data_IF_779247349051
#
_entry.id   IF_779247349051
#
_cell.length_a   1.000
_cell.length_b   1.000
_cell.length_c   1.000
_cell.angle_alpha   90.00
_cell.angle_beta   90.00
_cell.angle_gamma   90.00
#
_symmetry.space_group_name_H-M   'P 1'
#
loop_
_entity.id
_entity.type
_entity.pdbx_description
1 polymer ?
#
# COMPACT_ATOMS: atom_id res chain seq x y z
N UNK A 1 10.76 0.03 13.84
CA UNK A 1 9.65 -0.44 14.28
C UNK A 1 8.51 -0.91 12.93
N UNK A 2 7.83 -2.03 13.24
CA UNK A 2 7.65 -2.75 11.85
C UNK A 2 6.34 -2.32 11.78
N UNK A 3 5.87 -3.01 9.98
CA UNK A 3 4.48 -2.71 9.94
C UNK A 3 3.37 -3.74 10.56
N UNK A 4 2.29 -3.43 11.30
CA UNK A 4 1.27 -4.58 11.07
C UNK A 4 0.43 -4.44 10.62
N UNK A 5 0.04 -5.86 9.75
CA UNK A 5 -1.18 -5.99 8.93
C UNK A 5 -1.85 -6.96 9.77
N UNK A 6 -3.02 -6.09 9.14
CA UNK A 6 -4.13 -7.19 9.86
C UNK A 6 -4.79 -8.11 9.13
N UNK A 7 -5.59 -9.62 9.50
CA UNK A 7 -5.85 -10.81 8.76
C UNK A 7 -7.07 -10.28 7.83
N UNK A 8 -7.18 -10.89 6.60
CA UNK A 8 -7.77 -10.44 5.48
C UNK A 8 -9.32 -11.17 6.01
N UNK A 9 -9.33 -11.95 6.96
CA UNK A 9 -10.63 -12.56 7.22
C UNK A 9 -11.43 -11.72 7.97
N UNK A 10 -10.32 -10.65 8.54
CA UNK A 10 -10.62 -9.59 9.74
C UNK A 10 -10.91 -8.43 8.91
N UNK A 11 -10.37 -7.89 7.47
CA UNK A 11 -10.60 -7.47 6.94
C UNK A 11 -12.39 -7.45 5.96
N UNK A 12 -12.63 -8.67 5.59
CA UNK A 12 -13.69 -9.45 5.11
C UNK A 12 -14.73 -8.83 5.73
N UNK A 13 -14.81 -9.23 7.18
CA UNK A 13 -15.73 -9.27 7.93
C UNK A 13 -16.20 -7.46 8.17
N UNK A 14 -15.55 -6.88 8.86
CA UNK A 14 -15.35 -5.33 8.40
C UNK A 14 -16.12 -4.61 7.43
N UNK A 15 -15.89 -5.30 6.12
CA UNK A 15 -16.05 -5.09 4.69
C UNK A 15 -17.93 -5.32 4.84
N UNK A 16 -17.87 -6.18 5.23
CA UNK A 16 -19.46 -7.08 5.35
C UNK A 16 -20.07 -6.35 6.25
N UNK A 17 -20.03 -6.20 7.81
CA UNK A 17 -20.38 -4.96 8.55
C UNK A 17 -20.66 -4.04 8.13
N UNK A 18 -19.74 -3.27 6.73
CA UNK A 18 -20.37 -1.96 6.40
C UNK A 18 -21.03 -1.90 5.24
N UNK A 19 -21.49 -2.94 4.99
CA UNK A 19 -22.40 -3.22 4.01
C UNK A 19 -21.37 -2.65 2.34
N UNK A 20 -20.16 -2.84 2.17
CA UNK A 20 -19.21 -2.88 1.48
C UNK A 20 -18.67 -3.93 0.65
N UNK A 21 -19.13 -4.19 -0.75
CA UNK A 21 -18.65 -5.17 -1.30
C UNK A 21 -17.47 -4.70 -1.95
N UNK A 22 -17.41 -3.28 -2.90
CA UNK A 22 -16.29 -3.17 -3.10
C UNK A 22 -15.88 -1.80 -2.75
N UNK A 23 -14.21 -1.52 -2.41
CA UNK A 23 -13.90 -0.50 -2.55
C UNK A 23 -13.72 0.45 -3.40
N UNK A 24 -14.46 1.26 -4.03
CA UNK A 24 -14.50 1.87 -5.42
C UNK A 24 -14.26 3.57 -4.99
N UNK A 25 -14.16 3.79 -4.14
CA UNK A 25 -14.17 5.29 -3.60
C UNK A 25 -13.31 5.59 -2.18
N UNK A 26 -12.33 6.71 -2.21
CA UNK A 26 -11.64 6.85 -1.43
C UNK A 26 -11.76 7.03 0.36
N UNK A 27 -13.17 7.21 0.23
CA UNK A 27 -14.54 7.47 1.46
C UNK A 27 -14.76 6.10 2.18
N UNK A 28 -14.86 4.73 1.07
CA UNK A 28 -15.15 3.73 1.32
C UNK A 28 -13.97 2.87 2.07
N UNK A 29 -12.56 3.45 1.81
CA UNK A 29 -11.12 3.20 2.47
C UNK A 29 -11.06 4.23 3.92
N UNK A 30 -11.39 4.99 3.72
CA UNK A 30 -11.03 5.76 5.25
C UNK A 30 -12.23 5.54 6.21
N UNK A 31 -13.49 4.88 5.84
CA UNK A 31 -14.66 4.13 6.19
C UNK A 31 -14.17 2.93 6.76
N UNK A 32 -13.87 2.37 6.28
CA UNK A 32 -12.95 0.62 6.55
C UNK A 32 -11.68 0.59 7.25
N UNK A 33 -11.17 1.63 7.36
CA UNK A 33 -9.76 1.92 8.36
C UNK A 33 -10.18 2.10 9.29
N UNK A 34 -10.90 3.17 9.55
CA UNK A 34 -11.48 3.78 11.13
C UNK A 34 -12.36 2.48 11.53
N UNK A 35 -13.02 1.71 10.97
CA UNK A 35 -13.95 0.75 11.58
C UNK A 35 -12.85 -0.69 11.75
N UNK A 36 -11.57 -0.74 11.51
CA UNK A 36 -11.04 -1.72 11.77
C UNK A 36 -9.75 -1.14 12.85
N UNK A 37 -9.69 0.23 13.07
CA UNK A 37 -8.61 0.62 14.06
C UNK A 37 -7.21 0.66 13.16
N UNK A 38 -6.85 0.71 11.81
CA UNK A 38 -5.79 0.64 11.23
C UNK A 38 -5.33 2.44 10.69
N UNK A 39 -3.89 2.57 10.68
CA UNK A 39 -3.58 3.69 10.31
C UNK A 39 -3.74 3.91 8.67
N UNK A 40 -3.65 3.34 7.99
CA UNK A 40 -4.34 3.01 6.66
C UNK A 40 -4.43 1.68 5.97
N UNK A 41 -4.49 1.93 4.74
CA UNK A 41 -5.09 0.44 3.98
C UNK A 41 -4.18 0.82 2.31
N UNK A 42 -3.66 -0.53 2.13
CA UNK A 42 -3.32 -0.51 0.92
C UNK A 42 -4.26 -0.66 0.26
N UNK A 43 -4.54 -0.18 -1.33
CA UNK A 43 -5.44 -0.76 -2.48
C UNK A 43 -4.81 -1.66 -3.60
N UNK A 44 -4.64 -2.50 -3.98
CA UNK A 44 -4.20 -3.24 -4.84
C UNK A 44 -5.30 -3.04 -6.17
N UNK A 45 -4.78 -3.36 -7.48
CA UNK A 45 -5.20 -3.54 -8.50
C UNK A 45 -4.57 -4.35 -9.54
N UNK A 46 -5.08 -5.70 -10.20
CA UNK A 46 -4.44 -5.94 -11.43
C UNK A 46 -4.44 -5.36 -12.10
N UNK A 47 -3.32 -4.77 -12.96
CA UNK A 47 -3.21 -4.36 -14.50
C UNK A 47 -3.37 -5.02 -15.29
N UNK A 48 -2.27 -6.01 -15.38
CA UNK A 48 -2.00 -7.18 -16.34
C UNK A 48 -1.83 -8.35 -15.61
N UNK A 49 -2.25 -9.52 -16.39
CA UNK A 49 -2.36 -10.74 -16.32
C UNK A 49 -2.08 -11.69 -17.00
N UNK A 50 -0.85 -12.53 -17.35
CA UNK A 50 -0.35 -13.42 -18.22
C UNK A 50 0.23 -14.34 -17.64
N UNK A 51 -0.10 -15.81 -17.17
CA UNK A 51 0.29 -16.94 -16.72
C UNK A 51 1.17 -17.76 -17.04
N UNK A 52 1.30 -17.71 -18.82
CA UNK A 52 2.27 -18.34 -19.69
C UNK A 52 3.23 -18.04 -19.95
N UNK A 53 4.29 -18.96 -19.84
CA UNK A 53 5.83 -18.86 -19.83
C UNK A 53 6.07 -18.17 -20.98
N UNK A 54 6.93 -17.11 -20.91
CA UNK A 54 7.43 -16.51 -19.07
C UNK A 54 6.43 -15.28 -18.66
N UNK A 55 5.64 -15.40 -17.01
CA UNK A 55 4.67 -15.22 -16.99
C UNK A 55 4.80 -13.45 -16.71
N UNK A 56 3.89 -13.06 -16.61
CA UNK A 56 3.54 -11.37 -16.52
C UNK A 56 3.20 -10.78 -16.31
N UNK A 57 2.79 -9.84 -14.95
CA UNK A 57 2.04 -9.27 -14.05
C UNK A 57 2.23 -7.93 -13.74
N UNK A 58 0.71 -6.90 -14.27
CA UNK A 58 0.81 -5.89 -13.99
C UNK A 58 0.05 -5.48 -11.97
N UNK A 59 1.03 -4.67 -11.71
CA UNK A 59 0.52 -4.21 -9.97
C UNK A 59 0.32 -2.65 -10.09
N UNK A 60 -1.25 -2.39 -9.93
CA UNK A 60 -0.87 -1.01 -9.47
C UNK A 60 -1.23 -0.66 -8.24
N UNK A 61 -0.48 -0.17 -6.45
CA UNK A 61 -1.03 -0.41 -5.42
C UNK A 61 -1.18 1.17 -5.36
N UNK A 62 -2.32 1.51 -4.28
CA UNK A 62 -1.95 3.16 -3.26
C UNK A 62 -2.37 2.86 -2.05
N UNK A 63 -1.50 3.65 -1.84
CA UNK A 63 -2.07 4.04 0.36
C UNK A 63 -2.96 5.39 0.17
N UNK A 64 -3.85 4.46 1.05
CA UNK A 64 -4.76 5.86 1.95
C UNK A 64 -4.48 5.80 3.41
N UNK A 65 -3.89 6.74 3.84
CA UNK A 65 -3.96 6.58 5.36
C UNK A 65 -4.80 7.62 5.97
N UNK A 66 -5.29 7.50 7.33
CA UNK A 66 -6.06 7.90 7.75
C UNK A 66 -5.62 9.29 8.47
N UNK A 67 -6.28 10.62 8.33
CA UNK A 67 -5.50 11.79 8.98
C UNK A 67 -5.69 11.65 10.31
N UNK A 68 -4.29 11.88 10.95
CA UNK A 68 -4.12 11.97 12.03
C UNK A 68 -3.58 11.15 12.81
N UNK A 69 -3.70 10.05 11.99
CA UNK A 69 -2.57 8.58 12.73
C UNK A 69 -1.47 8.35 12.81
N UNK A 70 -0.92 8.91 11.06
CA UNK A 70 0.88 9.27 11.08
C UNK A 70 1.72 10.57 11.42
N UNK A 71 -0.14 11.08 12.00
CA UNK A 71 0.86 12.57 12.80
C UNK A 71 0.95 12.70 13.87
N UNK A 72 0.87 11.65 14.35
CA UNK A 72 0.61 11.31 15.54
C UNK A 72 2.18 10.80 16.44
N UNK A 73 2.83 9.94 15.77
CA UNK A 73 4.19 9.84 15.53
C UNK A 73 5.12 11.22 15.52
N UNK A 74 4.95 11.94 15.80
CA UNK A 74 5.63 13.14 15.94
C UNK A 74 4.91 13.96 17.29
N UNK A 75 6.26 13.56 18.64
CA UNK A 75 5.92 14.37 19.54
C UNK A 75 6.09 15.71 19.42
N UNK A 76 5.50 16.65 19.48
CA UNK A 76 5.18 18.32 19.78
C UNK A 76 3.92 18.88 19.17
N UNK A 77 2.54 18.42 19.37
CA UNK A 77 1.64 18.81 19.17
C UNK A 77 2.02 20.37 20.07
N UNK A 78 2.08 21.41 19.72
CA UNK A 78 1.78 22.92 19.78
C UNK A 78 0.65 23.50 20.64
N UNK A 79 1.05 23.65 21.87
CA UNK A 79 -0.96 23.68 22.37
C UNK A 79 -0.94 25.42 22.05
N UNK A 80 0.36 25.99 21.29
CA UNK A 80 0.09 27.52 20.77
C UNK A 80 -0.94 27.47 19.25
N UNK A 81 -0.74 26.59 19.10
CA UNK A 81 -1.07 26.37 17.74
C UNK A 81 -2.81 25.74 17.75
N UNK A 82 -3.31 25.21 18.86
CA UNK A 82 -4.34 24.94 19.13
C UNK A 82 -5.57 26.18 19.62
N UNK A 83 -4.73 27.21 20.63
CA UNK A 83 -5.08 28.18 21.04
C UNK A 83 -5.66 29.17 20.14
N UNK A 84 -5.21 29.01 19.31
CA UNK A 84 -5.05 29.80 17.81
C UNK A 84 -6.38 29.38 17.17
N UNK A 85 -6.94 28.14 16.85
CA UNK A 85 -7.70 27.42 16.50
C UNK A 85 -9.42 27.58 17.29
N UNK A 86 -9.54 29.61 16.99
CA UNK A 86 -10.95 29.44 17.34
C UNK A 86 -12.20 28.16 16.82
N UNK A 87 -12.98 28.45 17.26
CA UNK A 87 -13.96 27.61 16.86
C UNK A 87 -14.66 28.39 15.39
N UNK A 88 -14.48 28.76 14.31
CA UNK A 88 -14.76 28.82 12.95
C UNK A 88 -15.98 27.65 12.73
N UNK A 89 -17.13 27.91 12.88
CA UNK A 89 -18.42 27.16 12.69
C UNK A 89 -18.48 27.94 11.02
N UNK A 90 -17.32 27.68 9.67
CA UNK A 90 -17.76 28.14 8.71
C UNK A 90 -18.60 27.08 7.81
N UNK A 91 -19.92 26.96 7.64
CA UNK A 91 -20.35 26.95 6.57
C UNK A 91 -19.95 27.85 5.52
N UNK A 92 -19.53 26.86 4.24
CA UNK A 92 -19.03 27.68 2.89
C UNK A 92 -17.83 27.74 2.85
N UNK A 93 -16.62 26.98 3.00
CA UNK A 93 -15.38 27.10 2.44
C UNK A 93 -15.83 25.74 1.34
N UNK A 94 -15.95 25.84 -0.05
CA UNK A 94 -15.37 24.66 -0.59
C UNK A 94 -13.81 24.74 -0.44
N UNK A 95 -12.99 23.95 0.52
CA UNK A 95 -11.96 23.63 0.40
C UNK A 95 -12.52 22.23 -0.39
N UNK A 96 -11.92 22.70 -1.66
CA UNK A 96 -11.45 21.62 -1.95
C UNK A 96 -10.25 21.42 -1.82
N UNK A 97 -10.03 20.49 -0.49
CA UNK A 97 -9.25 20.16 -0.45
C UNK A 97 -9.16 18.71 -0.70
N UNK A 98 -8.11 18.50 -1.94
CA UNK A 98 -8.34 17.32 -2.65
C UNK A 98 -8.10 15.97 -1.52
N UNK A 99 -8.55 15.26 -0.62
CA UNK A 99 -8.57 14.41 0.46
C UNK A 99 -9.13 13.18 -0.52
N UNK A 100 -9.11 13.23 -1.56
CA UNK A 100 -9.83 11.58 -2.39
C UNK A 100 -8.48 11.01 -3.07
N UNK A 101 -7.84 12.03 -3.37
CA UNK A 101 -6.29 11.41 -3.51
C UNK A 101 -5.90 10.42 -2.96
N UNK A 102 -5.41 9.22 -3.04
CA UNK A 102 -4.57 8.53 -2.32
C UNK A 102 -3.35 9.12 -1.95
N UNK A 103 -2.46 8.61 -0.94
CA UNK A 103 -1.43 9.16 -0.55
C UNK A 103 0.02 9.39 -1.18
N UNK A 104 0.10 8.01 -1.20
CA UNK A 104 1.17 7.50 -2.17
C UNK A 104 0.67 5.99 -3.33
N UNK A 105 1.02 5.95 -4.70
CA UNK A 105 1.01 5.18 -5.52
C UNK A 105 2.03 4.79 -6.58
N UNK A 106 1.51 3.71 -6.61
CA UNK A 106 3.15 2.66 -7.38
C UNK A 106 2.19 1.73 -8.52
N UNK A 107 2.82 1.98 -10.00
CA UNK A 107 2.15 1.06 -10.33
C UNK A 107 3.33 0.15 -10.60
N UNK A 108 3.50 -0.97 -11.08
CA UNK A 108 4.61 -1.24 -11.98
C UNK A 108 4.00 -2.40 -12.74
N UNK A 109 4.71 -3.01 -13.71
CA UNK A 109 4.73 -4.02 -14.41
C UNK A 109 5.75 -4.72 -15.24
N UNK A 110 6.14 -6.30 -14.66
CA UNK A 110 6.76 -7.17 -14.58
C UNK A 110 6.70 -8.65 -15.19
N UNK A 111 7.26 -8.47 -16.41
CA UNK A 111 7.58 -9.26 -17.42
C UNK A 111 9.28 -10.61 -16.74
N UNK A 112 8.65 -12.10 -16.95
CA UNK A 112 9.43 -12.45 -16.50
C UNK A 112 10.78 -13.09 -17.27
N UNK A 113 10.43 -12.57 -19.06
CA UNK A 113 11.46 -12.56 -19.85
C UNK A 113 12.45 -11.52 -19.62
N UNK A 114 12.35 -10.68 -19.10
CA UNK A 114 13.08 -8.93 -18.87
C UNK A 114 14.68 -9.93 -17.37
N UNK A 115 15.93 -9.62 -17.88
CA UNK A 115 16.83 -9.82 -17.41
C UNK A 115 17.07 -8.90 -16.09
N UNK A 116 16.54 -7.66 -15.83
CA UNK A 116 16.20 -6.98 -14.47
C UNK A 116 15.32 -7.33 -13.55
N UNK A 117 14.19 -8.14 -14.30
CA UNK A 117 13.09 -8.77 -13.37
C UNK A 117 13.45 -10.14 -12.89
N UNK A 118 14.44 -11.16 -13.72
CA UNK A 118 14.91 -11.93 -12.96
C UNK A 118 16.00 -12.00 -12.10
N UNK A 119 16.59 -10.51 -12.15
CA UNK A 119 17.51 -10.70 -11.23
C UNK A 119 17.10 -10.19 -9.73
N UNK A 120 16.21 -9.08 -10.29
CA UNK A 120 15.00 -8.89 -8.50
C UNK A 120 14.42 -10.38 -8.23
N UNK A 121 13.89 -10.91 -8.81
CA UNK A 121 13.33 -12.42 -8.67
C UNK A 121 14.60 -13.61 -7.70
N UNK A 122 16.00 -13.65 -8.18
CA UNK A 122 16.76 -14.42 -7.88
C UNK A 122 17.31 -13.61 -6.15
N UNK A 123 17.12 -12.09 -6.53
CA UNK A 123 17.46 -11.58 -5.27
C UNK A 123 16.08 -11.45 -4.35
N UNK A 124 14.90 -12.02 -4.58
CA UNK A 124 13.91 -12.13 -3.53
C UNK A 124 13.47 -13.49 -3.12
N UNK A 125 14.02 -14.25 -3.43
CA UNK A 125 14.57 -16.12 -3.73
C UNK A 125 15.71 -16.29 -2.93
N UNK A 126 16.59 -15.64 -2.86
CA UNK A 126 17.73 -15.65 -1.93
C UNK A 126 17.22 -15.65 -0.41
N UNK A 127 17.35 -16.53 0.37
CA UNK A 127 17.23 -16.76 1.49
C UNK A 127 15.82 -17.67 1.88
N UNK A 128 15.07 -17.47 0.96
CA UNK A 128 13.37 -17.89 0.83
C UNK A 128 13.85 -19.42 0.18
N UNK A 129 14.51 -20.03 -0.19
CA UNK A 129 14.52 -21.37 -0.87
C UNK A 129 13.83 -22.49 -0.14
N UNK A 130 12.08 -23.08 -0.42
CA UNK A 130 12.82 -24.51 -0.21
C UNK A 130 13.38 -25.30 -0.53
N UNK A 131 14.08 -26.16 0.81
CA UNK A 131 15.06 -27.51 0.48
C UNK A 131 14.49 -28.58 -0.30
N UNK A 132 13.05 -28.77 -0.18
CA UNK A 132 12.56 -30.03 -1.17
C UNK A 132 12.48 -29.45 -2.50
N UNK A 133 12.82 -28.68 -3.29
CA UNK A 133 12.70 -28.00 -4.82
C UNK A 133 14.40 -28.07 -5.13
N UNK A 134 14.29 -28.81 -6.53
CA UNK A 134 15.92 -28.74 -7.15
C UNK A 134 15.49 -27.62 -7.91
N UNK A 135 14.51 -26.85 -8.53
CA UNK A 135 14.44 -25.80 -9.15
C UNK A 135 14.60 -24.50 -8.73
N UNK A 136 15.47 -24.44 -7.47
CA UNK A 136 15.64 -23.35 -6.84
C UNK A 136 15.03 -22.38 -7.01
N UNK A 137 15.62 -21.09 -7.26
CA UNK A 137 14.33 -20.02 -7.54
C UNK A 137 13.55 -19.72 -9.05
N UNK A 138 13.81 -20.71 -9.99
CA UNK A 138 13.20 -20.61 -11.25
C UNK A 138 11.69 -21.48 -10.82
N UNK A 139 11.13 -22.11 -9.50
CA UNK A 139 10.42 -22.17 -9.41
C UNK A 139 9.40 -21.04 -9.49
N UNK A 140 9.49 -20.03 -8.82
CA UNK A 140 8.80 -18.69 -9.13
C UNK A 140 8.37 -18.13 -10.24
N UNK A 141 8.91 -18.74 -11.68
CA UNK A 141 8.96 -18.38 -13.20
C UNK A 141 7.79 -19.51 -13.66
N UNK A 142 7.78 -20.71 -13.20
CA UNK A 142 6.98 -21.94 -13.47
C UNK A 142 5.51 -21.91 -12.78
N UNK A 143 5.38 -20.96 -11.53
CA UNK A 143 4.06 -21.13 -11.15
C UNK A 143 3.80 -19.53 -10.84
N UNK A 144 2.55 -19.05 -11.74
CA UNK A 144 2.03 -17.84 -11.43
C UNK A 144 1.63 -17.07 -10.14
N UNK A 145 1.24 -18.16 -9.34
CA UNK A 145 0.97 -17.83 -7.73
C UNK A 145 1.99 -17.19 -7.16
N UNK A 146 3.26 -18.38 -7.28
CA UNK A 146 4.86 -18.05 -6.69
C UNK A 146 5.00 -16.46 -7.30
N UNK A 147 4.76 -16.35 -8.59
CA UNK A 147 5.19 -15.19 -9.35
C UNK A 147 4.64 -13.66 -8.75
N UNK A 148 3.87 -14.17 -8.49
CA UNK A 148 2.59 -13.04 -7.61
C UNK A 148 3.06 -12.32 -6.34
N UNK A 149 3.31 -13.48 -5.39
CA UNK A 149 4.12 -13.15 -4.03
C UNK A 149 5.07 -12.31 -4.72
N UNK A 150 6.09 -13.22 -4.83
CA UNK A 150 7.24 -11.56 -5.71
C UNK A 150 7.06 -10.28 -6.12
N UNK A 151 6.00 -10.16 -7.13
CA UNK A 151 5.40 -9.06 -7.34
C UNK A 151 4.50 -8.35 -6.35
N UNK A 152 4.00 -8.75 -5.76
CA UNK A 152 3.50 -8.25 -4.53
C UNK A 152 4.25 -7.48 -3.38
N UNK A 153 5.31 -8.02 -3.23
CA UNK A 153 6.97 -8.17 -2.35
C UNK A 153 7.35 -7.04 -2.85
N UNK A 154 7.87 -6.89 -4.62
CA UNK A 154 8.09 -5.81 -5.16
C UNK A 154 7.43 -4.33 -5.03
N UNK A 155 5.97 -4.53 -5.19
CA UNK A 155 5.07 -3.33 -5.18
C UNK A 155 5.13 -2.89 -4.01
N UNK A 156 4.94 -3.78 -2.81
CA UNK A 156 4.76 -3.44 -1.42
C UNK A 156 6.47 -2.74 -1.26
N UNK A 157 6.82 -2.85 -1.67
CA UNK A 157 8.48 -2.28 -1.27
C UNK A 157 8.73 -1.14 -1.96
N UNK A 158 8.30 -0.95 -3.06
CA UNK A 158 8.42 0.40 -3.74
C UNK A 158 7.09 1.29 -3.39
N UNK A 159 6.00 0.90 -2.94
CA UNK A 159 5.29 1.52 -2.42
C UNK A 159 5.76 1.73 -0.79
N UNK A 160 6.47 1.44 -0.25
CA UNK A 160 7.46 2.17 0.95
C UNK A 160 8.39 2.81 0.87
N UNK A 161 9.20 2.70 -0.38
CA UNK A 161 10.47 3.87 -0.54
C UNK A 161 9.53 4.60 -0.94
N UNK A 162 8.21 5.44 -1.77
CA UNK A 162 7.72 6.03 -2.12
C UNK A 162 7.42 7.10 -0.98
N UNK A 163 6.90 6.52 0.11
CA UNK A 163 6.03 7.01 0.99
C UNK A 163 7.42 7.64 2.08
N UNK A 164 8.31 6.91 2.09
CA UNK A 164 9.96 7.34 2.78
C UNK A 164 9.92 8.59 2.62
N UNK A 165 10.34 8.71 0.74
CA UNK A 165 10.31 9.88 0.18
C UNK A 165 9.57 11.17 0.41
N UNK A 166 8.10 10.82 0.60
CA UNK A 166 7.25 11.33 0.77
C UNK A 166 7.28 12.36 1.70
N UNK A 167 7.22 11.48 2.98
CA UNK A 167 7.34 11.78 4.21
C UNK A 167 9.08 13.13 4.64
N UNK A 168 10.03 12.39 3.93
CA UNK A 168 11.03 13.44 4.22
C UNK A 168 10.73 14.48 3.40
N UNK A 169 10.43 14.62 2.67
CA UNK A 169 10.14 16.01 1.81
C UNK A 169 9.08 16.83 2.63
N UNK A 170 8.31 16.15 3.09
CA UNK A 170 7.38 16.92 4.69
C UNK A 170 7.67 17.68 5.17
N UNK A 171 9.36 16.46 6.08
CA UNK A 171 9.74 17.40 7.15
C UNK A 171 10.86 18.16 6.72
N UNK A 172 11.31 18.57 5.54
CA UNK A 172 12.52 20.01 5.26
C UNK A 172 11.68 21.65 5.99
N UNK A 173 12.15 21.83 6.63
CA UNK A 173 11.79 23.04 7.09
C UNK A 173 12.89 23.71 5.95
N UNK A 174 12.14 24.87 4.94
CA UNK A 174 12.95 25.95 4.37
C UNK A 174 12.99 27.15 5.28
#
# INVERSE_FOLDING_TARGET
EGLAAKSVNSTLQAMRALDIDQITSPEDAKRLATAMGVDGIILGSITAWDPYDPPKLGLALALYVVPGHLEQGRDGLDPRSLEMSYSDYSYFRPTTTYTDAPDSVVTLHLDASRHDTLLALQQFASGRHDADTALGWEVYVKSMDRYAEFAAHRAVGLLLDAEWMRLSRATSPR
#
